data_IF_654695904810
#
_entry.id   IF_654695904810
#
_cell.length_a   1.000
_cell.length_b   1.000
_cell.length_c   1.000
_cell.angle_alpha   90.00
_cell.angle_beta   90.00
_cell.angle_gamma   90.00
#
_symmetry.space_group_name_H-M   'P 1'
#
loop_
_entity.id
_entity.type
_entity.pdbx_description
1 polymer ?
#
# COMPACT_ATOMS: atom_id res chain seq x y z
N UNK A 1 26.65 60.07 4.47
CA UNK A 1 25.18 60.97 4.85
C UNK A 1 24.51 59.52 5.71
N UNK A 2 24.44 59.18 6.87
CA UNK A 2 24.12 58.47 7.58
C UNK A 2 22.43 59.12 8.00
N UNK A 3 21.48 58.54 8.00
CA UNK A 3 20.44 58.86 8.47
C UNK A 3 19.43 58.29 9.33
N UNK A 4 19.63 58.08 10.45
CA UNK A 4 18.77 57.52 11.26
C UNK A 4 16.93 57.74 11.54
N UNK A 5 16.36 57.13 12.56
CA UNK A 5 15.44 57.31 12.84
C UNK A 5 13.94 56.46 12.50
N UNK A 6 13.02 56.25 13.42
CA UNK A 6 13.36 55.51 15.09
C UNK A 6 12.37 54.64 15.62
N UNK A 7 13.01 53.91 16.30
CA UNK A 7 11.78 52.55 17.01
C UNK A 7 10.61 53.24 18.05
N UNK A 8 9.36 52.90 17.55
CA UNK A 8 8.23 53.20 18.52
C UNK A 8 8.09 52.40 19.71
N UNK A 9 7.35 52.72 20.79
CA UNK A 9 7.55 51.68 22.17
C UNK A 9 5.96 52.17 22.70
N UNK A 10 5.75 50.81 23.13
CA UNK A 10 4.09 50.94 23.67
C UNK A 10 3.85 50.12 24.71
N UNK A 11 3.89 51.23 25.98
CA UNK A 11 3.10 50.85 27.02
C UNK A 11 3.44 49.32 28.03
N UNK A 12 4.20 50.00 29.12
CA UNK A 12 3.82 49.40 30.17
C UNK A 12 2.33 49.49 31.18
N UNK A 13 1.10 48.78 31.39
CA UNK A 13 0.32 48.95 32.11
C UNK A 13 0.59 48.21 33.57
N UNK A 14 0.42 49.15 34.46
CA UNK A 14 1.09 49.18 36.27
C UNK A 14 -0.55 48.64 36.68
N UNK A 15 -0.04 47.43 37.45
CA UNK A 15 -1.36 46.86 37.65
C UNK A 15 -0.97 47.08 39.23
N UNK A 16 -2.05 47.69 40.31
CA UNK A 16 -1.91 48.33 41.34
C UNK A 16 -2.28 46.86 42.57
N UNK A 17 -1.31 47.01 43.74
CA UNK A 17 -1.00 46.01 44.43
C UNK A 17 -2.27 46.58 46.03
N UNK A 18 -3.52 46.34 45.57
CA UNK A 18 -4.84 46.43 47.26
C UNK A 18 -4.40 44.91 48.05
N UNK A 19 -2.83 45.13 49.03
CA UNK A 19 -3.48 44.38 50.24
C UNK A 19 -4.50 44.40 51.26
N UNK A 20 -5.53 43.55 51.04
CA UNK A 20 -6.69 43.26 52.02
C UNK A 20 -5.57 42.10 53.11
N UNK A 21 -6.18 42.07 54.30
CA UNK A 21 -5.62 41.16 55.11
C UNK A 21 -6.67 39.43 55.64
N UNK A 22 -5.84 37.94 55.48
CA UNK A 22 -6.31 37.26 56.45
C UNK A 22 -7.38 36.77 56.72
N UNK A 23 -7.95 35.63 55.76
CA UNK A 23 -8.31 34.11 55.93
C UNK A 23 -7.60 32.93 55.71
N UNK A 24 -6.91 32.45 56.23
CA UNK A 24 -6.32 31.08 56.09
C UNK A 24 -6.94 30.05 55.25
N UNK A 25 -6.33 30.29 54.19
CA UNK A 25 -6.35 28.89 53.20
C UNK A 25 -5.31 28.52 53.47
N UNK A 26 -5.26 27.31 54.59
CA UNK A 26 -4.43 26.00 53.92
C UNK A 26 -3.93 26.26 52.66
N UNK A 27 -2.75 26.03 52.27
CA UNK A 27 -2.82 25.62 50.46
C UNK A 27 -2.83 23.76 50.92
N UNK A 28 -4.27 23.55 50.73
CA UNK A 28 -4.07 22.03 50.30
C UNK A 28 -2.97 21.31 48.81
N UNK A 29 -1.88 20.56 49.47
CA UNK A 29 -1.30 20.28 49.10
C UNK A 29 -1.53 19.97 47.44
N UNK A 30 -1.90 20.67 46.35
CA UNK A 30 -2.13 20.13 45.48
C UNK A 30 -1.16 18.94 44.88
N UNK A 31 -1.84 17.83 44.99
CA UNK A 31 -1.38 16.54 44.27
C UNK A 31 -0.68 16.94 42.85
N UNK A 32 0.43 17.02 42.73
CA UNK A 32 1.22 17.01 41.16
C UNK A 32 0.46 16.40 40.34
N UNK A 33 -0.76 16.48 40.43
CA UNK A 33 -1.67 15.74 38.93
C UNK A 33 -0.73 16.32 37.77
N UNK A 34 0.33 15.10 37.80
CA UNK A 34 0.41 14.87 36.13
C UNK A 34 -0.41 15.27 35.29
N UNK A 35 0.18 16.13 34.47
CA UNK A 35 -0.73 16.48 33.41
C UNK A 35 -1.73 15.62 32.35
N UNK A 36 -3.00 15.37 31.92
CA UNK A 36 -3.32 14.16 31.38
C UNK A 36 -2.56 13.71 30.24
N UNK A 37 -1.89 14.35 30.01
CA UNK A 37 -0.32 13.85 29.32
C UNK A 37 0.67 13.10 29.73
N UNK A 38 0.61 13.07 30.76
CA UNK A 38 2.26 12.43 31.42
C UNK A 38 2.48 11.17 32.07
N UNK A 39 0.61 10.96 31.49
CA UNK A 39 0.83 9.15 31.98
C UNK A 39 0.86 8.76 30.66
N UNK A 40 1.51 7.42 30.81
CA UNK A 40 1.95 6.54 29.75
C UNK A 40 0.96 5.81 28.80
N UNK A 41 -0.32 5.32 29.29
CA UNK A 41 -1.13 5.00 28.38
C UNK A 41 -2.47 6.32 27.67
N UNK A 42 -2.04 7.44 28.19
CA UNK A 42 -2.87 8.34 27.70
C UNK A 42 -1.75 8.99 26.35
N UNK A 43 -0.01 9.07 26.76
CA UNK A 43 0.62 9.37 25.69
C UNK A 43 0.15 7.93 24.57
N UNK A 44 0.72 7.01 24.78
CA UNK A 44 0.47 6.22 23.50
C UNK A 44 -0.91 6.57 23.17
N UNK A 45 -2.33 6.73 23.65
CA UNK A 45 -3.37 7.07 23.23
C UNK A 45 -3.27 8.00 22.26
N UNK A 46 -2.37 9.34 22.48
CA UNK A 46 -2.37 10.54 21.77
C UNK A 46 -0.85 10.27 20.38
N UNK A 47 0.00 9.48 21.03
CA UNK A 47 1.02 8.97 19.61
C UNK A 47 0.25 8.43 18.48
N UNK A 48 -0.71 7.39 18.66
CA UNK A 48 -1.40 6.72 17.77
C UNK A 48 -2.41 7.61 16.99
N UNK A 49 -3.11 8.89 17.63
CA UNK A 49 -3.87 9.88 17.05
C UNK A 49 -2.94 10.61 15.81
N UNK A 50 -1.87 10.84 16.38
CA UNK A 50 -0.91 11.43 15.30
C UNK A 50 -0.38 10.34 14.24
N UNK A 51 -0.16 9.21 14.91
CA UNK A 51 0.34 8.50 13.70
C UNK A 51 -1.13 8.60 12.67
N UNK A 52 -2.26 8.54 13.25
CA UNK A 52 -3.74 8.41 12.32
C UNK A 52 -3.46 9.69 10.95
N UNK A 53 -2.92 10.26 11.70
CA UNK A 53 -2.64 12.20 10.85
C UNK A 53 -1.51 11.71 9.57
N UNK A 54 -0.47 10.80 10.12
CA UNK A 54 0.40 10.62 8.97
C UNK A 54 1.32 11.74 10.19
N UNK A 55 1.72 12.25 11.30
CA UNK A 55 2.51 13.08 12.43
C UNK A 55 3.49 12.26 12.78
N UNK A 56 4.04 11.07 11.63
CA UNK A 56 4.59 10.28 12.67
C UNK A 56 5.87 10.71 13.56
N UNK A 57 6.85 11.88 13.17
CA UNK A 57 8.01 11.78 13.93
C UNK A 57 7.35 12.29 15.22
N UNK A 58 6.49 13.42 15.87
CA UNK A 58 5.52 13.54 16.90
C UNK A 58 5.73 12.36 17.70
N UNK A 59 4.19 11.32 16.85
CA UNK A 59 3.97 9.84 17.44
C UNK A 59 5.21 9.05 17.71
N UNK A 60 6.38 9.28 17.39
CA UNK A 60 7.85 8.52 17.49
C UNK A 60 8.29 9.02 19.13
N UNK A 61 8.44 10.42 19.33
CA UNK A 61 9.13 10.84 20.22
C UNK A 61 8.51 11.13 21.27
N UNK A 62 7.26 10.62 21.30
CA UNK A 62 6.22 10.33 22.22
C UNK A 62 6.30 8.73 22.81
N UNK A 63 6.50 7.65 21.81
CA UNK A 63 6.83 6.43 22.18
C UNK A 63 8.04 6.33 22.79
N UNK A 64 8.64 6.93 22.36
CA UNK A 64 10.09 7.24 23.01
C UNK A 64 10.12 7.93 24.44
N UNK A 65 9.70 8.52 24.89
CA UNK A 65 9.16 9.67 25.82
C UNK A 65 8.21 8.24 26.40
N UNK A 66 7.86 7.32 26.52
CA UNK A 66 7.30 6.62 27.36
C UNK A 66 8.01 5.13 27.39
N UNK A 67 8.95 4.71 26.25
CA UNK A 67 9.80 3.57 26.38
C UNK A 67 11.19 4.00 27.47
N UNK A 68 11.48 5.46 27.67
CA UNK A 68 12.38 5.86 28.60
C UNK A 68 11.91 5.80 30.05
N UNK A 69 10.31 5.86 30.58
CA UNK A 69 9.99 5.64 31.72
C UNK A 69 9.90 4.26 31.79
N UNK A 70 9.32 3.55 31.22
CA UNK A 70 8.70 2.41 31.07
C UNK A 70 9.28 1.33 29.64
N UNK A 71 10.48 1.13 29.84
CA UNK A 71 11.08 0.70 28.43
C UNK A 71 10.43 -0.79 28.04
N UNK A 72 9.74 -1.25 28.95
CA UNK A 72 9.08 -2.84 28.54
C UNK A 72 7.76 -2.78 27.81
N UNK A 73 6.92 -1.34 27.89
CA UNK A 73 5.67 -1.09 27.25
C UNK A 73 5.32 -1.30 25.58
N UNK A 74 4.70 -2.95 26.11
CA UNK A 74 4.42 -3.34 24.74
C UNK A 74 3.47 -2.29 23.41
N UNK A 75 2.85 -1.53 24.42
CA UNK A 75 1.81 -0.81 23.49
C UNK A 75 2.94 0.44 22.88
N UNK A 76 3.81 0.75 23.42
CA UNK A 76 4.89 1.91 22.74
C UNK A 76 6.36 1.03 21.87
N UNK A 77 6.26 -0.25 22.10
CA UNK A 77 7.09 -0.94 21.33
C UNK A 77 7.01 -1.19 19.91
N UNK A 78 5.53 -1.46 19.83
CA UNK A 78 4.89 -1.63 19.05
C UNK A 78 4.31 -0.55 18.12
N UNK A 79 3.86 0.62 18.70
CA UNK A 79 3.93 2.05 18.07
C UNK A 79 4.97 2.48 17.68
N UNK A 80 6.06 2.41 18.09
CA UNK A 80 7.38 2.61 17.74
C UNK A 80 8.07 1.92 16.15
N UNK A 81 7.95 0.74 16.77
CA UNK A 81 8.06 -0.18 15.57
C UNK A 81 7.44 0.67 14.19
N UNK A 82 6.02 0.21 14.34
CA UNK A 82 5.21 0.30 13.15
C UNK A 82 5.69 2.24 12.80
N UNK A 83 5.69 2.87 13.82
CA UNK A 83 6.15 4.08 13.54
C UNK A 83 7.80 4.32 12.33
N UNK A 84 8.38 4.28 13.46
CA UNK A 84 10.04 3.76 12.48
C UNK A 84 9.70 3.11 11.18
N UNK A 85 8.76 2.37 10.58
CA UNK A 85 8.61 1.35 9.41
C UNK A 85 8.15 2.70 8.59
N UNK A 86 7.13 3.79 8.91
CA UNK A 86 6.57 4.19 8.48
C UNK A 86 7.54 5.36 7.86
N UNK A 87 7.89 5.72 8.86
CA UNK A 87 9.59 6.95 8.62
C UNK A 87 10.48 6.38 7.24
N UNK A 88 10.42 4.86 7.26
CA UNK A 88 11.57 4.25 6.07
C UNK A 88 12.49 3.95 7.11
N UNK A 89 12.60 4.12 8.54
CA UNK A 89 14.07 3.67 9.17
C UNK A 89 13.87 2.19 9.76
N UNK A 90 13.79 1.18 8.55
CA UNK A 90 13.48 0.07 8.06
C UNK A 90 14.38 -0.67 9.65
N UNK A 91 15.86 -0.45 9.04
CA UNK A 91 16.61 -1.32 10.43
C UNK A 91 16.52 -1.21 11.51
N UNK A 92 16.08 0.55 11.53
CA UNK A 92 15.78 0.96 13.23
C UNK A 92 14.75 0.66 14.24
N UNK A 93 13.58 -0.32 13.52
CA UNK A 93 12.50 -0.73 13.68
C UNK A 93 12.43 -2.03 14.12
N UNK A 94 13.77 -2.83 13.91
CA UNK A 94 13.96 -4.15 14.37
C UNK A 94 14.57 -4.44 15.89
N UNK A 95 14.95 -3.37 16.17
CA UNK A 95 14.90 -3.18 17.94
C UNK A 95 14.23 -3.33 18.70
N UNK A 96 12.78 -2.47 18.74
CA UNK A 96 11.67 -2.83 19.25
C UNK A 96 11.08 -3.92 18.84
N UNK A 97 11.01 -4.56 17.73
CA UNK A 97 10.57 -6.26 17.62
C UNK A 97 10.77 -7.12 18.47
N UNK A 98 12.50 -7.12 18.23
CA UNK A 98 13.07 -8.09 18.75
C UNK A 98 13.10 -8.42 20.26
N UNK A 99 12.45 -6.73 20.77
CA UNK A 99 12.18 -6.92 22.42
C UNK A 99 10.60 -6.94 22.69
N UNK A 100 9.73 -7.23 21.52
CA UNK A 100 8.33 -7.83 21.69
C UNK A 100 8.51 -9.03 21.69
N UNK A 101 9.21 -9.78 20.67
CA UNK A 101 9.21 -11.10 20.20
C UNK A 101 9.94 -11.19 22.03
N UNK A 102 10.63 -11.18 22.51
CA UNK A 102 10.64 -11.82 24.16
C UNK A 102 10.24 -11.42 25.15
N UNK A 103 9.29 -10.34 24.93
CA UNK A 103 8.03 -10.12 26.06
C UNK A 103 6.37 -11.03 25.37
N UNK A 104 6.47 -11.19 24.34
CA UNK A 104 5.26 -12.26 23.73
C UNK A 104 6.07 -13.28 22.74
N UNK A 105 6.74 -14.33 23.48
CA UNK A 105 7.34 -15.34 22.39
C UNK A 105 6.11 -16.12 21.96
N UNK A 106 4.66 -15.69 22.09
CA UNK A 106 3.64 -16.79 21.44
C UNK A 106 3.17 -15.90 20.46
N UNK A 107 2.76 -14.63 20.65
CA UNK A 107 2.61 -13.83 19.50
C UNK A 107 2.91 -13.59 18.60
N UNK A 108 2.18 -13.94 17.17
CA UNK A 108 2.34 -13.78 15.44
C UNK A 108 3.12 -12.16 15.21
N UNK A 109 2.18 -11.32 15.49
CA UNK A 109 2.68 -10.36 15.44
C UNK A 109 3.88 -9.94 14.81
N UNK A 110 4.10 -9.49 15.77
CA UNK A 110 5.73 -9.35 15.81
C UNK A 110 6.78 -9.68 14.81
N UNK A 111 6.69 -11.45 14.61
CA UNK A 111 6.98 -11.79 13.54
C UNK A 111 7.13 -11.40 12.73
N UNK A 112 5.73 -11.15 11.77
CA UNK A 112 5.38 -10.67 10.92
C UNK A 112 6.14 -9.50 10.60
N UNK A 113 5.66 -8.33 11.14
CA UNK A 113 6.14 -7.34 11.37
C UNK A 113 7.72 -7.03 10.66
N UNK A 114 8.67 -8.15 11.09
CA UNK A 114 9.51 -8.34 11.18
C UNK A 114 10.08 -8.23 9.77
N UNK A 115 9.38 -9.58 9.11
CA UNK A 115 9.24 -10.27 8.12
C UNK A 115 9.16 -9.00 6.59
N UNK A 116 7.80 -8.00 7.21
CA UNK A 116 7.35 -7.26 5.57
C UNK A 116 8.92 -6.09 6.16
N UNK A 117 9.59 -5.45 7.23
CA UNK A 117 10.81 -5.00 7.23
C UNK A 117 11.86 -5.24 6.55
N UNK A 118 12.59 -6.77 6.32
CA UNK A 118 13.13 -7.86 5.98
C UNK A 118 13.09 -7.58 4.17
N UNK A 119 12.10 -7.87 4.11
CA UNK A 119 11.33 -7.95 2.44
C UNK A 119 11.77 -6.03 1.92
N UNK A 120 11.21 -5.50 3.11
CA UNK A 120 11.67 -3.83 2.15
C UNK A 120 13.54 -3.93 2.26
N UNK A 121 14.18 -4.55 3.20
CA UNK A 121 15.60 -4.85 2.94
C UNK A 121 16.45 -5.66 2.17
N UNK A 122 15.14 -6.07 1.67
CA UNK A 122 15.72 -7.38 0.34
C UNK A 122 16.30 -8.22 0.99
N UNK A 123 15.99 -8.38 2.51
CA UNK A 123 16.65 -9.98 2.38
C UNK A 123 15.18 -10.82 2.44
N UNK A 124 14.57 -11.40 1.44
CA UNK A 124 13.38 -12.20 1.78
C UNK A 124 13.58 -13.85 1.76
N UNK A 125 14.72 -14.07 1.92
CA UNK A 125 15.58 -15.83 2.40
C UNK A 125 15.08 -15.53 4.15
N UNK A 126 15.39 -14.40 4.98
CA UNK A 126 15.32 -13.93 6.70
C UNK A 126 14.08 -13.59 6.51
N UNK A 127 13.22 -13.06 5.54
CA UNK A 127 11.69 -12.63 5.76
C UNK A 127 10.51 -14.21 5.72
N UNK A 128 10.96 -14.95 4.65
CA UNK A 128 10.52 -15.96 5.02
C UNK A 128 10.66 -17.14 6.03
N UNK A 129 11.81 -17.07 7.11
CA UNK A 129 11.56 -17.42 7.85
C UNK A 129 10.88 -16.63 9.48
N UNK A 130 10.92 -15.90 9.32
CA UNK A 130 10.10 -15.26 10.39
C UNK A 130 8.92 -15.01 9.74
N UNK A 131 8.09 -14.85 8.62
CA UNK A 131 6.82 -15.32 8.27
C UNK A 131 6.36 -17.12 8.53
N UNK A 132 7.09 -17.83 8.36
CA UNK A 132 6.70 -19.41 9.08
C UNK A 132 6.54 -19.33 10.41
N UNK A 133 7.40 -18.42 11.48
CA UNK A 133 7.45 -18.31 12.60
C UNK A 133 6.15 -17.35 13.18
N UNK A 134 5.84 -16.33 12.32
CA UNK A 134 4.25 -15.54 12.37
C UNK A 134 3.33 -16.46 12.14
N UNK A 135 3.57 -17.75 11.29
CA UNK A 135 2.02 -18.34 11.09
C UNK A 135 2.09 -19.31 12.04
N UNK A 136 3.53 -20.03 12.93
CA UNK A 136 2.88 -20.97 13.93
C UNK A 136 2.44 -20.28 15.24
N UNK A 137 2.86 -19.00 15.14
CA UNK A 137 2.19 -18.47 16.18
C UNK A 137 0.69 -17.45 15.76
N UNK A 138 0.43 -17.83 15.40
CA UNK A 138 -1.37 -17.78 15.08
C UNK A 138 -1.45 -16.11 14.04
N UNK A 139 -0.41 -15.42 13.52
CA UNK A 139 -0.59 -14.59 12.44
C UNK A 139 -1.50 -14.82 11.67
N UNK A 140 -2.50 -13.53 11.51
CA UNK A 140 -3.33 -13.23 10.22
C UNK A 140 -2.57 -14.10 8.69
N UNK A 141 -3.90 -15.00 8.76
CA UNK A 141 -3.16 -16.08 7.43
C UNK A 141 -2.87 -15.27 6.08
N UNK A 142 -4.10 -14.00 5.74
CA UNK A 142 -4.01 -13.48 4.48
C UNK A 142 -2.75 -12.86 4.37
N UNK A 143 -2.09 -11.84 5.75
CA UNK A 143 -1.10 -11.11 5.74
C UNK A 143 0.32 -11.81 5.58
N UNK A 144 0.23 -13.45 6.22
CA UNK A 144 1.47 -13.80 5.86
C UNK A 144 1.49 -14.40 4.42
N UNK A 145 0.65 -14.92 4.14
CA UNK A 145 0.67 -15.04 2.45
C UNK A 145 0.91 -14.80 1.30
N UNK A 146 0.31 -12.91 1.78
CA UNK A 146 0.62 -11.75 0.94
C UNK A 146 2.18 -11.76 1.19
N UNK A 147 2.98 -11.55 1.98
CA UNK A 147 4.39 -11.05 2.52
C UNK A 147 5.08 -12.32 1.87
N UNK A 148 4.67 -13.68 2.06
CA UNK A 148 5.28 -14.83 0.88
C UNK A 148 5.81 -14.60 -0.05
N UNK A 149 4.00 -14.45 -0.78
CA UNK A 149 4.91 -14.30 -2.39
C UNK A 149 5.20 -12.62 -2.79
N UNK A 150 5.46 -11.65 -1.57
CA UNK A 150 6.48 -11.02 -2.17
C UNK A 150 7.71 -11.25 -1.82
N UNK A 151 8.46 -11.92 -0.72
CA UNK A 151 9.62 -12.49 -0.78
C UNK A 151 9.89 -13.24 -1.72
N UNK A 152 8.83 -13.97 -2.19
CA UNK A 152 9.05 -15.19 -3.47
C UNK A 152 9.41 -14.62 -4.46
N UNK A 153 8.27 -13.65 -4.49
CA UNK A 153 8.94 -12.54 -6.20
C UNK A 153 9.92 -12.37 -6.27
N UNK A 154 10.62 -11.29 -4.74
CA UNK A 154 11.81 -10.90 -4.63
C UNK A 154 13.44 -12.29 -4.54
N UNK A 155 12.72 -13.67 -4.74
CA UNK A 155 13.70 -14.33 -4.90
C UNK A 155 13.40 -14.93 -6.57
N UNK A 156 12.59 -14.28 -7.35
CA UNK A 156 12.62 -14.81 -8.44
C UNK A 156 11.86 -16.24 -8.62
N UNK A 157 11.45 -16.56 -7.73
CA UNK A 157 10.28 -17.58 -7.71
C UNK A 157 8.97 -17.18 -7.84
N UNK A 158 8.72 -16.76 -9.20
CA UNK A 158 7.03 -16.30 -9.40
C UNK A 158 5.90 -16.52 -9.33
N UNK A 159 6.17 -17.96 -9.54
CA UNK A 159 5.39 -18.77 -9.80
C UNK A 159 4.50 -19.67 -8.61
N UNK A 160 5.45 -19.81 -7.55
CA UNK A 160 5.25 -20.17 -5.93
C UNK A 160 4.46 -18.49 -5.45
N UNK A 161 5.10 -17.12 -5.71
CA UNK A 161 4.94 -16.10 -5.54
C UNK A 161 2.75 -16.20 -5.72
N UNK A 162 2.48 -16.14 -6.94
CA UNK A 162 1.34 -16.60 -7.55
C UNK A 162 0.30 -17.02 -6.44
N UNK A 163 1.05 -18.44 -6.87
CA UNK A 163 -0.16 -19.43 -5.00
C UNK A 163 0.04 -18.62 -3.70
N UNK A 164 0.81 -18.05 -3.45
CA UNK A 164 1.16 -17.08 -2.00
C UNK A 164 -0.29 -16.39 -2.07
N UNK A 165 -0.31 -15.50 -3.24
CA UNK A 165 -0.72 -14.32 -3.07
C UNK A 165 -2.37 -14.87 -3.46
N UNK A 166 -2.32 -15.98 -3.75
CA UNK A 166 -3.29 -16.45 -4.48
C UNK A 166 -4.23 -17.05 -2.92
N UNK A 167 -3.75 -17.94 -1.79
CA UNK A 167 -4.10 -18.26 -0.60
C UNK A 167 -3.96 -17.00 0.12
N UNK A 168 -3.45 -16.02 0.00
CA UNK A 168 -3.61 -14.59 0.55
C UNK A 168 -4.90 -14.16 0.30
N UNK A 169 -5.90 -13.98 -0.73
CA UNK A 169 -6.81 -13.40 -1.49
C UNK A 169 -8.02 -14.25 -1.13
N UNK A 170 -7.54 -15.79 -1.16
CA UNK A 170 -8.51 -17.13 -0.41
C UNK A 170 -8.97 -16.60 0.76
N UNK A 171 -7.94 -15.89 1.18
CA UNK A 171 -8.28 -15.69 3.17
C UNK A 171 -8.99 -14.42 3.59
N UNK A 172 -8.38 -13.62 2.43
CA UNK A 172 -9.42 -12.25 2.62
C UNK A 172 -9.54 -11.94 1.25
N UNK A 173 -10.59 -11.45 0.54
CA UNK A 173 -10.55 -11.18 -0.81
C UNK A 173 -10.81 -9.75 -1.04
N UNK A 174 -10.40 -8.41 0.07
CA UNK A 174 -10.51 -7.56 0.29
C UNK A 174 -9.17 -6.71 0.31
N UNK A 175 -8.16 -7.73 0.13
CA UNK A 175 -6.36 -6.81 -0.01
C UNK A 175 -6.30 -6.55 -1.31
N UNK A 176 -6.56 -5.12 -1.68
CA UNK A 176 -6.55 -4.59 -2.68
C UNK A 176 -5.36 -4.73 -2.29
N UNK A 177 -4.07 -4.10 -2.06
CA UNK A 177 -2.37 -3.99 -1.76
C UNK A 177 -1.87 -5.84 -2.42
N UNK A 178 -2.45 -6.81 -1.99
CA UNK A 178 -2.02 -7.66 -2.33
C UNK A 178 -3.08 -8.38 -4.22
N UNK A 179 -3.93 -7.67 -4.58
CA UNK A 179 -4.28 -7.81 -5.96
C UNK A 179 -3.51 -6.66 -6.38
N UNK A 180 -3.10 -6.07 -6.28
CA UNK A 180 -2.23 -5.11 -7.00
C UNK A 180 -0.76 -5.97 -6.90
N UNK A 181 -0.17 -6.90 -5.71
CA UNK A 181 1.12 -7.33 -5.66
C UNK A 181 1.24 -8.86 -7.04
N UNK A 182 -0.21 -9.59 -6.76
CA UNK A 182 -0.52 -10.21 -7.97
C UNK A 182 -0.51 -9.88 -9.00
N UNK A 183 -0.81 -8.65 -9.41
CA UNK A 183 -1.17 -8.46 -11.48
C UNK A 183 0.10 -8.09 -11.11
N UNK A 184 1.16 -7.68 -10.90
CA UNK A 184 2.58 -7.23 -10.89
C UNK A 184 3.29 -8.46 -11.17
N UNK A 185 2.98 -9.49 -10.36
CA UNK A 185 3.25 -11.19 -10.13
C UNK A 185 3.47 -11.47 -11.87
N UNK A 186 1.98 -11.77 -12.25
CA UNK A 186 1.53 -12.11 -13.48
C UNK A 186 2.35 -11.88 -14.64
N UNK A 187 2.71 -9.91 -14.57
CA UNK A 187 2.95 -9.07 -15.51
C UNK A 187 4.73 -9.72 -15.56
N UNK A 188 5.39 -9.70 -14.39
CA UNK A 188 6.86 -10.91 -14.52
C UNK A 188 6.59 -11.36 -15.42
N UNK A 189 5.65 -12.36 -15.23
CA UNK A 189 5.20 -14.14 -15.91
C UNK A 189 4.87 -13.58 -17.08
N UNK A 190 4.56 -12.44 -18.03
CA UNK A 190 4.32 -12.43 -19.10
C UNK A 190 2.64 -12.59 -19.23
N UNK A 191 2.11 -12.78 -18.09
CA UNK A 191 0.61 -12.52 -18.13
C UNK A 191 0.01 -11.57 -17.99
N UNK A 192 -0.19 -10.37 -19.18
CA UNK A 192 -0.57 -8.65 -18.86
C UNK A 192 -1.85 -8.99 -19.25
N UNK A 193 -2.31 -9.57 -19.83
CA UNK A 193 -4.02 -9.84 -20.18
C UNK A 193 -4.31 -10.30 -18.71
N UNK A 194 -4.01 -11.24 -17.73
CA UNK A 194 -4.68 -11.80 -16.48
C UNK A 194 -4.61 -10.52 -15.35
N UNK A 195 -3.17 -10.27 -15.74
CA UNK A 195 -2.42 -9.12 -14.59
C UNK A 195 -4.07 -7.42 -14.83
N UNK A 196 -4.36 -6.89 -16.10
CA UNK A 196 -5.16 -6.04 -16.63
C UNK A 196 -6.36 -6.41 -15.99
N UNK A 197 -7.07 -7.67 -16.52
CA UNK A 197 -7.81 -7.91 -15.59
C UNK A 197 -8.54 -7.89 -13.99
N UNK A 198 -6.68 -8.55 -13.45
CA UNK A 198 -7.33 -7.93 -11.51
C UNK A 198 -7.21 -6.85 -11.45
N UNK A 199 -6.29 -6.04 -12.36
CA UNK A 199 -6.46 -4.68 -11.90
C UNK A 199 -7.58 -4.01 -12.15
N UNK A 200 -8.36 -4.31 -13.02
CA UNK A 200 -9.91 -3.84 -13.34
C UNK A 200 -10.65 -3.92 -12.19
N UNK A 201 -10.55 -4.93 -11.30
CA UNK A 201 -11.49 -5.62 -10.05
C UNK A 201 -11.51 -4.64 -8.87
N UNK A 202 -10.47 -4.23 -8.80
CA UNK A 202 -10.22 -2.86 -7.72
C UNK A 202 -10.05 -1.76 -8.60
N UNK A 203 -10.67 -1.35 -9.87
CA UNK A 203 -10.30 -0.11 -10.25
C UNK A 203 -11.18 1.01 -9.33
N UNK A 204 -12.25 0.41 -9.25
CA UNK A 204 -13.61 1.26 -8.54
C UNK A 204 -13.34 1.69 -6.94
N UNK A 205 -12.51 0.51 -6.47
CA UNK A 205 -12.08 1.06 -4.88
C UNK A 205 -11.68 2.24 -5.02
N UNK A 206 -12.49 3.17 -4.09
CA UNK A 206 -11.37 4.61 -3.65
C UNK A 206 -10.18 4.55 -3.06
N UNK A 207 -9.90 3.38 -2.40
CA UNK A 207 -8.39 2.89 -1.91
C UNK A 207 -7.09 2.47 -3.17
N UNK A 208 -8.12 1.87 -4.10
CA UNK A 208 -7.44 0.94 -4.92
C UNK A 208 -7.03 2.46 -6.34
N UNK A 209 -7.74 3.42 -6.34
CA UNK A 209 -7.19 4.28 -7.77
C UNK A 209 -5.47 5.06 -7.86
N UNK A 210 -4.85 5.08 -6.82
CA UNK A 210 -3.41 5.49 -6.98
C UNK A 210 -2.79 4.48 -7.24
N UNK A 211 -2.85 2.90 -6.18
CA UNK A 211 -1.87 1.46 -6.67
C UNK A 211 -2.30 1.26 -7.80
N UNK A 212 -3.82 0.64 -8.09
CA UNK A 212 -4.17 0.51 -9.48
C UNK A 212 -3.47 1.13 -11.04
N UNK A 213 -3.51 2.48 -10.41
CA UNK A 213 -2.84 3.39 -11.68
C UNK A 213 -1.26 3.36 -12.00
N UNK A 214 -0.32 3.28 -10.68
CA UNK A 214 1.27 2.51 -10.45
C UNK A 214 1.12 1.52 -11.27
N UNK A 215 0.62 0.68 -10.62
CA UNK A 215 0.64 -0.45 -11.08
C UNK A 215 0.27 -1.21 -12.71
N UNK A 216 -0.62 -0.30 -13.17
CA UNK A 216 -1.05 -0.40 -14.47
C UNK A 216 -0.32 0.33 -15.61
N UNK A 217 0.67 1.43 -14.91
CA UNK A 217 2.07 1.96 -15.99
C UNK A 217 2.85 0.94 -15.74
N UNK A 218 2.94 0.27 -14.31
CA UNK A 218 4.00 -0.96 -14.43
C UNK A 218 4.05 -1.90 -15.48
N UNK A 219 2.77 -2.33 -15.48
CA UNK A 219 2.34 -3.55 -16.23
C UNK A 219 2.47 -2.90 -17.84
N UNK A 220 2.41 -1.66 -18.29
CA UNK A 220 2.49 -1.58 -19.30
C UNK A 220 3.87 -1.16 -19.88
N UNK A 221 4.64 -0.99 -18.68
CA UNK A 221 5.97 -0.84 -19.15
C UNK A 221 7.17 -2.54 -18.91
N UNK A 222 5.86 -3.32 -18.62
CA UNK A 222 6.67 -4.68 -18.41
C UNK A 222 6.81 -5.46 -19.78
N UNK A 223 5.81 -4.64 -20.49
CA UNK A 223 5.27 -5.35 -22.01
C UNK A 223 5.78 -4.81 -23.07
N UNK A 224 6.19 -3.43 -22.37
CA UNK A 224 7.45 -2.86 -23.74
C UNK A 224 6.84 -1.28 -23.77
N UNK A 225 5.33 -1.47 -23.99
CA UNK A 225 4.79 0.00 -24.03
C UNK A 225 4.95 1.01 -23.32
N UNK A 226 6.05 1.74 -23.56
CA UNK A 226 7.00 3.08 -22.97
C UNK A 226 5.90 4.13 -22.74
N UNK A 227 5.96 4.50 -23.67
CA UNK A 227 5.01 5.43 -24.32
C UNK A 227 3.71 5.05 -23.05
N UNK A 228 2.70 4.52 -23.38
CA UNK A 228 1.76 3.92 -22.65
C UNK A 228 1.89 4.15 -21.15
N UNK A 229 3.05 3.69 -20.89
CA UNK A 229 3.21 3.57 -18.79
C UNK A 229 3.47 5.34 -18.80
N UNK A 230 4.42 5.91 -19.54
CA UNK A 230 4.17 7.24 -19.07
C UNK A 230 2.66 8.07 -19.42
N UNK A 231 2.40 7.87 -20.35
CA UNK A 231 0.82 8.45 -20.61
C UNK A 231 -0.06 7.96 -19.18
N UNK A 232 -0.22 6.96 -18.82
CA UNK A 232 -0.88 6.47 -17.62
C UNK A 232 -0.06 7.11 -16.17
N UNK A 233 1.26 7.23 -16.13
CA UNK A 233 1.88 7.82 -14.95
C UNK A 233 1.22 9.61 -15.03
N UNK A 234 1.11 10.16 -16.02
CA UNK A 234 0.91 11.75 -16.53
C UNK A 234 -0.86 11.57 -15.87
N UNK A 235 -1.42 11.15 -15.73
CA UNK A 235 -2.42 10.90 -15.21
C UNK A 235 -3.25 11.10 -13.75
N UNK A 236 -1.58 10.82 -12.87
CA UNK A 236 -1.45 11.25 -11.47
C UNK A 236 -0.08 12.22 -10.95
N UNK A 237 0.54 12.28 -12.06
CA UNK A 237 1.90 13.09 -11.86
C UNK A 237 1.81 14.12 -12.97
N UNK A 238 2.10 15.40 -12.37
CA UNK A 238 2.66 16.29 -13.73
C UNK A 238 3.56 15.76 -14.30
N UNK A 239 3.54 16.23 -15.32
CA UNK A 239 4.03 16.08 -16.90
C UNK A 239 5.54 15.49 -16.89
N UNK A 240 5.88 16.26 -16.59
CA UNK A 240 7.56 16.67 -16.32
C UNK A 240 8.00 15.44 -15.22
N UNK A 241 7.53 14.90 -14.50
CA UNK A 241 7.90 14.01 -13.25
C UNK A 241 7.27 12.71 -13.97
N UNK A 242 6.56 12.83 -14.75
CA UNK A 242 5.65 11.58 -15.62
C UNK A 242 6.52 10.84 -16.51
N UNK A 243 7.30 12.05 -17.37
CA UNK A 243 8.21 11.99 -18.62
C UNK A 243 9.74 11.29 -17.70
N UNK A 244 10.03 12.00 -16.68
CA UNK A 244 11.23 11.63 -15.79
C UNK A 244 11.52 10.11 -15.37
N UNK A 245 9.87 8.83 -15.97
CA UNK A 245 10.14 7.68 -15.40
C UNK A 245 10.31 7.03 -16.89
N UNK A 246 10.49 7.49 -17.76
CA UNK A 246 10.78 7.23 -19.06
C UNK A 246 11.78 5.71 -18.83
N UNK A 247 13.06 6.94 -18.63
CA UNK A 247 14.43 5.85 -18.62
C UNK A 247 13.86 4.56 -17.94
N UNK A 248 13.39 4.65 -16.23
CA UNK A 248 12.76 3.14 -15.66
C UNK A 248 11.70 2.75 -16.54
N UNK A 249 11.03 3.21 -16.95
CA UNK A 249 10.32 2.08 -17.79
C UNK A 249 10.46 1.36 -19.01
N UNK A 250 11.27 2.00 -19.77
CA UNK A 250 12.14 1.73 -20.94
C UNK A 250 13.13 0.42 -20.43
N UNK A 251 13.84 0.17 -19.01
CA UNK A 251 14.65 -0.66 -18.86
C UNK A 251 13.51 -2.04 -18.12
N UNK A 252 12.53 -1.82 -17.97
CA UNK A 252 12.29 -3.08 -16.32
C UNK A 252 11.67 -4.03 -17.61
N UNK A 253 11.36 -4.36 -19.11
CA UNK A 253 11.57 -5.30 -20.05
C UNK A 253 12.88 -5.84 -19.79
N UNK A 254 14.00 -5.46 -19.78
CA UNK A 254 15.62 -6.68 -19.79
C UNK A 254 15.82 -6.74 -19.07
N UNK A 255 15.13 -6.54 -17.72
CA UNK A 255 15.26 -7.10 -16.20
C UNK A 255 15.30 -8.58 -15.59
N UNK A 256 16.12 -9.06 -15.01
CA UNK A 256 16.01 -10.79 -14.48
C UNK A 256 14.42 -10.72 -14.10
N UNK A 257 13.79 -12.02 -13.70
CA UNK A 257 12.45 -11.76 -12.63
C UNK A 257 12.43 -11.33 -11.39
N UNK A 258 13.76 -11.59 -10.68
CA UNK A 258 13.85 -11.12 -9.37
C UNK A 258 14.12 -9.04 -9.68
N UNK A 259 14.67 -8.90 -10.49
CA UNK A 259 15.50 -7.14 -11.02
C UNK A 259 13.58 -7.15 -11.07
N UNK A 260 13.07 -7.23 -11.82
CA UNK A 260 11.30 -6.43 -11.84
C UNK A 260 10.71 -6.82 -11.16
N UNK A 261 10.58 -7.97 -9.84
CA UNK A 261 9.97 -8.27 -8.71
C UNK A 261 10.06 -6.84 -7.67
N UNK A 262 11.77 -6.95 -7.76
CA UNK A 262 12.73 -5.28 -6.72
C UNK A 262 12.04 -4.01 -7.39
N UNK A 263 12.09 -3.65 -8.66
CA UNK A 263 12.01 -2.71 -9.42
C UNK A 263 10.37 -2.15 -9.12
N UNK A 264 9.36 -3.23 -9.18
CA UNK A 264 8.01 -3.06 -9.44
C UNK A 264 7.83 -3.44 -8.34
N UNK A 265 7.63 -3.82 -6.99
CA UNK A 265 7.29 -3.71 -5.48
C UNK A 265 8.28 -3.18 -4.70
N UNK A 266 9.51 -2.57 -4.83
CA UNK A 266 10.08 -1.56 -3.81
C UNK A 266 10.78 -0.42 -4.63
N UNK A 267 10.04 -0.28 -5.79
CA UNK A 267 11.00 1.30 -6.68
C UNK A 267 12.55 0.90 -6.42
N UNK A 268 12.66 -0.22 -6.11
CA UNK A 268 14.17 -0.54 -6.76
C UNK A 268 14.62 -0.61 -7.81
N UNK A 269 15.33 0.71 -8.76
CA UNK A 269 16.24 -0.48 -9.94
C UNK A 269 17.79 -0.67 -9.23
N UNK A 270 18.09 -1.86 -10.21
CA UNK A 270 19.54 -2.32 -9.90
C UNK A 270 20.45 -1.10 -10.25
N UNK A 271 21.24 -0.66 -9.31
CA UNK A 271 22.50 0.36 -9.55
C UNK A 271 23.44 -0.37 -10.34
N UNK A 272 23.52 -0.98 -11.25
CA UNK A 272 24.24 -1.97 -12.18
C UNK A 272 24.13 -0.70 -13.51
N UNK A 273 23.55 -0.26 -13.87
CA UNK A 273 23.56 0.21 -14.64
C UNK A 273 24.13 2.09 -14.46
N UNK A 274 24.26 2.30 -13.38
CA UNK A 274 25.78 3.22 -13.19
C UNK A 274 26.80 2.88 -13.45
N UNK A 275 27.52 1.38 -13.19
CA UNK A 275 28.44 1.32 -13.04
C UNK A 275 28.91 0.71 -14.25
N UNK A 276 28.00 0.45 -15.40
CA UNK A 276 28.34 0.01 -16.74
C UNK A 276 28.15 1.42 -17.61
N UNK A 277 27.61 2.39 -17.41
CA UNK A 277 27.65 4.08 -18.42
C UNK A 277 29.04 4.42 -17.47
N UNK A 278 29.77 4.08 -16.22
CA UNK A 278 30.78 4.79 -15.83
C UNK A 278 32.13 3.91 -15.94
N UNK A 279 31.92 2.84 -16.45
CA UNK A 279 33.41 1.95 -16.92
C UNK A 279 33.09 2.18 -18.67
N UNK A 280 32.36 2.94 -19.27
CA UNK A 280 32.10 3.30 -20.79
C UNK A 280 32.63 4.24 -21.11
N UNK A 281 33.38 5.20 -20.09
CA UNK A 281 34.22 6.50 -19.57
C UNK A 281 35.51 6.84 -19.78
N UNK A 282 36.36 6.93 -20.63
CA UNK A 282 38.01 7.15 -20.01
C UNK A 282 37.83 7.41 -18.99
N UNK A 283 38.74 7.03 -18.02
CA UNK A 283 39.08 7.64 -16.52
C UNK A 283 39.80 9.32 -16.71
N UNK A 284 39.29 9.56 -16.49
CA UNK A 284 39.53 10.84 -15.59
C UNK A 284 39.97 10.95 -14.38
N UNK A 285 41.25 10.84 -14.11
CA UNK A 285 41.85 10.83 -12.80
C UNK A 285 41.82 12.32 -11.91
N UNK A 286 40.62 12.30 -10.98
CA UNK A 286 40.70 13.14 -9.93
C UNK A 286 40.66 12.70 -8.87
N UNK A 287 42.23 12.84 -7.79
CA UNK A 287 42.75 12.48 -6.95
C UNK A 287 41.72 13.42 -6.06
N UNK A 288 40.50 12.59 -5.46
CA UNK A 288 39.76 12.61 -4.22
C UNK A 288 39.93 12.09 -2.86
N UNK A 289 40.65 12.81 -2.17
CA UNK A 289 40.90 12.20 -0.54
C UNK A 289 39.90 11.13 -0.10
N UNK A 290 40.23 10.44 0.57
CA UNK A 290 39.11 9.56 1.18
C UNK A 290 38.50 10.19 2.09
N UNK A 291 37.24 10.59 2.15
CA UNK A 291 36.69 11.06 3.16
C UNK A 291 36.04 9.61 3.94
N UNK A 292 36.46 9.00 5.22
CA UNK A 292 36.02 7.84 5.99
C UNK A 292 34.06 8.59 6.37
N UNK A 293 33.77 7.91 6.25
CA UNK A 293 32.57 8.50 7.30
C UNK A 293 32.34 8.30 8.53
N UNK A 294 32.55 9.26 8.98
CA UNK A 294 32.48 9.71 10.67
C UNK A 294 31.64 9.24 11.50
N UNK A 295 32.07 7.95 12.29
CA UNK A 295 30.95 7.19 13.11
C UNK A 295 31.08 7.97 14.40
N UNK A 296 30.01 8.25 15.05
CA UNK A 296 30.26 8.66 16.26
C UNK A 296 30.69 7.59 17.27
N UNK A 297 31.48 7.89 17.82
CA UNK A 297 31.95 6.50 18.88
C UNK A 297 31.25 6.55 20.53
N UNK A 298 30.99 5.15 20.39
CA UNK A 298 31.13 4.57 21.27
C UNK A 298 31.82 3.46 21.73
N UNK A 299 32.57 3.88 22.86
CA UNK A 299 34.01 3.18 23.44
C UNK A 299 33.22 2.28 24.03
N UNK A 300 33.88 0.94 23.65
CA UNK A 300 34.11 -0.14 24.30
C UNK A 300 35.82 -0.33 24.76
N UNK A 301 35.84 -1.22 25.90
CA UNK A 301 37.13 -2.10 25.60
C UNK A 301 36.87 -3.66 25.82
N UNK A 302 37.40 -4.70 24.86
CA UNK A 302 37.53 -5.74 25.21
C UNK A 302 38.02 -6.63 25.89
N UNK A 303 38.25 -8.10 26.05
CA UNK A 303 38.41 -8.92 24.90
C UNK A 303 37.97 -10.24 25.59
N UNK A 304 38.11 -11.97 25.35
CA UNK A 304 38.80 -12.35 23.88
C UNK A 304 37.89 -13.60 23.86
N UNK A 305 38.36 -14.61 22.61
CA UNK A 305 38.35 -15.72 22.64
C UNK A 305 38.05 -16.52 21.55
N UNK A 306 38.83 -17.11 20.14
CA UNK A 306 38.96 -17.78 19.55
C UNK A 306 37.89 -18.87 18.90
N UNK A 307 38.22 -19.29 17.49
CA UNK A 307 37.73 -20.20 16.31
C UNK A 307 38.21 -21.36 16.99
N UNK A 308 37.84 -22.44 16.68
CA UNK A 308 39.17 -23.53 16.34
C UNK A 308 38.06 -23.61 14.55
N UNK A 309 39.06 -24.57 14.39
CA UNK A 309 39.00 -24.59 11.70
C UNK A 309 38.50 -25.83 12.01
N UNK A 310 38.24 -25.66 10.48
CA UNK A 310 37.89 -26.93 9.50
C UNK A 310 37.91 -28.38 9.86
N UNK A 311 36.71 -29.25 9.42
CA UNK A 311 36.96 -30.85 9.20
C UNK A 311 36.54 -31.24 7.36
N UNK A 312 37.14 -31.42 6.81
CA UNK A 312 36.38 -32.08 5.98
C UNK A 312 36.17 -33.27 6.09
N UNK A 313 34.90 -33.66 5.31
CA UNK A 313 34.46 -35.43 5.19
C UNK A 313 33.25 -35.62 3.90
N UNK A 314 33.98 -35.28 3.00
CA UNK A 314 34.07 -36.32 1.93
C UNK A 314 32.25 -37.13 1.86
N UNK A 315 32.05 -37.21 0.69
CA UNK A 315 31.42 -38.08 -0.24
C UNK A 315 30.85 -39.45 0.40
N UNK A 316 29.68 -39.94 0.07
CA UNK A 316 28.67 -40.64 -0.44
C UNK A 316 27.60 -41.11 0.18
N UNK A 317 26.80 -40.94 -0.84
CA UNK A 317 25.52 -42.01 -1.80
C UNK A 317 24.29 -42.26 -0.87
N UNK A 318 23.07 -42.85 -1.10
CA UNK A 318 22.78 -42.82 -2.69
C UNK A 318 21.34 -41.98 -3.18
N UNK A 319 21.74 -42.15 -4.37
CA UNK A 319 20.53 -41.50 -5.35
C UNK A 319 19.18 -42.22 -5.16
N UNK A 320 18.11 -42.04 -4.56
CA UNK A 320 17.06 -42.87 -5.07
C UNK A 320 16.17 -42.66 -6.39
N UNK A 321 16.14 -43.30 -7.22
CA UNK A 321 15.18 -43.09 -8.91
C UNK A 321 13.84 -42.83 -7.91
N UNK A 322 13.29 -41.57 -8.47
CA UNK A 322 11.88 -41.77 -8.83
C UNK A 322 11.17 -42.11 -9.48
N UNK A 323 10.18 -43.33 -9.56
CA UNK A 323 9.23 -43.70 -10.07
C UNK A 323 8.20 -42.87 -10.73
N UNK A 324 7.79 -42.72 -11.86
CA UNK A 324 6.51 -41.63 -12.03
C UNK A 324 5.24 -42.03 -11.80
N UNK A 325 4.44 -41.44 -11.11
CA UNK A 325 3.41 -41.29 -10.46
C UNK A 325 2.17 -41.50 -11.62
N UNK A 326 1.20 -42.30 -11.36
CA UNK A 326 0.36 -42.22 -12.00
C UNK A 326 -0.73 -41.18 -12.36
N UNK A 327 -1.25 -41.02 -13.25
CA UNK A 327 -2.42 -40.15 -13.90
C UNK A 327 -3.47 -40.69 -13.55
N UNK A 328 -4.27 -39.88 -12.97
CA UNK A 328 -5.60 -40.24 -12.80
C UNK A 328 -7.03 -39.52 -13.99
N UNK A 329 -7.93 -40.23 -14.34
CA UNK A 329 -8.59 -39.53 -15.46
C UNK A 329 -9.50 -38.50 -14.77
N UNK A 330 -9.52 -36.94 -15.67
CA UNK A 330 -10.17 -36.40 -15.91
C UNK A 330 -11.90 -36.12 -15.93
N UNK A 331 -12.91 -36.07 -15.20
CA UNK A 331 -14.20 -36.12 -15.21
C UNK A 331 -14.81 -34.92 -15.71
N UNK A 332 -16.25 -35.57 -16.48
CA UNK A 332 -15.93 -34.58 -17.83
C UNK A 332 -17.62 -33.89 -17.23
N UNK A 333 -16.98 -32.75 -17.93
CA UNK A 333 -17.91 -31.32 -17.98
C UNK A 333 -19.05 -31.44 -18.13
N UNK A 334 -20.35 -30.98 -17.80
CA UNK A 334 -22.08 -30.83 -17.82
C UNK A 334 -21.99 -29.50 -18.34
N UNK A 335 -23.10 -28.81 -18.93
CA UNK A 335 -23.12 -27.69 -19.30
C UNK A 335 -24.00 -27.19 -18.42
N UNK A 336 -24.13 -26.40 -17.57
CA UNK A 336 -25.34 -25.65 -16.82
C UNK A 336 -25.81 -24.81 -17.41
N UNK A 337 -27.23 -24.67 -18.36
CA UNK A 337 -28.21 -23.93 -18.53
C UNK A 337 -28.75 -23.70 -17.06
N UNK A 338 -28.74 -22.18 -16.91
CA UNK A 338 -29.44 -21.62 -16.15
C UNK A 338 -30.43 -19.98 -16.71
N UNK A 339 -30.93 -20.35 -17.32
CA UNK A 339 -32.32 -18.98 -17.62
C UNK A 339 -32.55 -18.05 -16.39
N UNK A 340 -31.60 -17.14 -16.00
CA UNK A 340 -32.34 -16.14 -15.30
C UNK A 340 -32.59 -14.87 -16.14
N UNK A 341 -33.83 -14.83 -16.08
CA UNK A 341 -34.76 -13.61 -16.79
C UNK A 341 -34.25 -12.38 -15.92
N UNK A 342 -33.29 -11.56 -16.19
CA UNK A 342 -33.08 -10.42 -15.43
C UNK A 342 -33.28 -9.46 -16.49
N UNK A 343 -33.86 -8.45 -15.93
CA UNK A 343 -34.60 -7.06 -16.54
C UNK A 343 -33.26 -6.32 -16.50
N UNK A 344 -32.89 -5.88 -17.58
CA UNK A 344 -31.26 -5.19 -18.11
C UNK A 344 -31.61 -4.03 -17.90
N UNK A 345 -30.49 -3.05 -17.76
CA UNK A 345 -30.40 -1.56 -17.55
C UNK A 345 -29.49 -1.53 -17.99
N UNK A 346 -29.23 0.41 -18.64
CA UNK A 346 -27.83 0.94 -19.02
C UNK A 346 -27.56 2.23 -18.34
N UNK A 347 -26.69 2.10 -16.94
CA UNK A 347 -26.31 2.96 -16.60
C UNK A 347 -25.33 4.42 -17.01
N UNK A 348 -26.25 5.21 -16.97
CA UNK A 348 -25.13 6.48 -17.38
C UNK A 348 -24.57 7.61 -16.34
N UNK A 349 -25.05 7.26 -15.35
CA UNK A 349 -24.53 8.33 -14.35
C UNK A 349 -24.15 7.70 -13.16
N UNK A 350 -23.49 7.89 -11.97
CA UNK A 350 -23.42 7.97 -10.60
C UNK A 350 -22.66 9.00 -10.21
N UNK A 351 -23.55 9.40 -8.68
CA UNK A 351 -23.45 10.67 -8.06
C UNK A 351 -23.70 10.21 -6.41
N UNK A 352 -23.14 11.62 -5.92
CA UNK A 352 -22.80 11.48 -3.86
C UNK A 352 -24.66 11.72 -3.45
N UNK A 353 -25.29 12.20 -4.21
CA UNK A 353 -27.11 12.28 -3.79
C UNK A 353 -27.75 12.59 -4.54
N UNK A 354 -29.05 12.40 -4.33
CA UNK A 354 -30.00 12.23 -5.46
C UNK A 354 -30.34 13.80 -5.60
N UNK A 355 -29.86 14.76 -5.09
CA UNK A 355 -30.41 16.16 -5.62
C UNK A 355 -29.34 15.81 -7.23
N UNK A 356 -28.21 15.50 -6.83
CA UNK A 356 -27.22 15.57 -7.85
C UNK A 356 -27.46 14.68 -9.08
N UNK A 357 -28.41 13.43 -8.76
CA UNK A 357 -28.65 12.44 -9.22
C UNK A 357 -29.92 12.59 -10.49
N UNK A 358 -30.75 14.39 -10.15
CA UNK A 358 -31.53 15.02 -10.86
C UNK A 358 -30.86 16.12 -11.89
N UNK A 359 -30.20 16.66 -11.46
CA UNK A 359 -29.20 17.64 -11.76
C UNK A 359 -28.35 17.06 -13.01
N UNK A 360 -27.67 15.42 -13.02
CA UNK A 360 -26.84 14.90 -13.84
C UNK A 360 -28.03 14.53 -14.57
N UNK A 361 -28.83 14.08 -14.84
CA UNK A 361 -29.80 13.45 -15.67
C UNK A 361 -30.49 14.38 -16.65
N UNK A 362 -30.90 15.90 -16.00
CA UNK A 362 -31.06 16.96 -16.48
C UNK A 362 -30.12 17.16 -17.88
N UNK A 363 -28.60 17.39 -17.66
CA UNK A 363 -27.46 17.37 -18.24
C UNK A 363 -27.60 15.85 -19.30
N UNK A 364 -27.34 14.83 -19.02
CA UNK A 364 -27.73 13.78 -19.71
C UNK A 364 -28.84 13.62 -20.95
N UNK A 365 -30.01 14.18 -20.57
CA UNK A 365 -31.40 14.01 -21.10
C UNK A 365 -31.49 15.06 -22.03
N UNK A 366 -30.71 16.32 -21.70
CA UNK A 366 -30.63 17.44 -22.98
C UNK A 366 -29.44 16.85 -23.90
N UNK A 367 -28.83 15.69 -23.95
CA UNK A 367 -27.61 15.31 -24.82
C UNK A 367 -28.00 14.56 -25.72
N UNK A 368 -28.64 13.42 -25.17
CA UNK A 368 -29.33 11.90 -25.53
C UNK A 368 -30.08 11.40 -26.31
N UNK A 369 -30.11 12.91 -27.02
CA UNK A 369 -31.39 12.41 -28.08
C UNK A 369 -32.72 11.53 -27.93
N UNK A 370 -33.34 11.73 -28.98
CA UNK A 370 -34.92 10.94 -28.82
C UNK A 370 -35.09 9.57 -28.33
N UNK A 371 -33.90 9.05 -28.64
CA UNK A 371 -33.88 7.40 -28.80
C UNK A 371 -33.40 7.30 -26.89
N UNK A 372 -33.14 7.72 -26.07
CA UNK A 372 -32.57 7.72 -24.80
C UNK A 372 -34.21 8.66 -23.62
N UNK A 373 -34.52 9.39 -24.59
CA UNK A 373 -35.88 10.27 -23.70
C UNK A 373 -36.87 9.48 -23.73
N UNK A 374 -36.72 8.59 -24.37
CA UNK A 374 -38.26 7.27 -24.45
C UNK A 374 -38.18 5.82 -23.57
N UNK A 375 -36.81 6.32 -22.82
CA UNK A 375 -36.63 5.08 -22.27
C UNK A 375 -37.08 5.83 -20.83
N UNK A 376 -37.58 4.38 -19.63
CA UNK A 376 -37.84 4.60 -18.17
C UNK A 376 -36.41 4.86 -17.53
N UNK A 377 -36.34 6.00 -16.45
CA UNK A 377 -35.13 6.16 -15.85
C UNK A 377 -35.03 5.98 -14.49
N UNK A 378 -34.86 5.45 -14.18
CA UNK A 378 -34.47 4.43 -12.70
C UNK A 378 -33.09 5.77 -11.62
N UNK A 379 -33.25 6.00 -10.61
CA UNK A 379 -32.30 5.96 -9.83
C UNK A 379 -32.22 4.64 -8.51
N UNK A 380 -30.83 3.81 -8.56
CA UNK A 380 -30.63 3.06 -7.48
C UNK A 380 -29.86 3.83 -6.58
N UNK A 381 -30.20 3.41 -4.84
CA UNK A 381 -29.34 3.37 -4.29
C UNK A 381 -28.06 2.36 -3.93
N UNK A 382 -27.19 2.70 -4.36
CA UNK A 382 -26.05 1.55 -4.40
C UNK A 382 -25.33 1.73 -3.15
N UNK A 383 -24.82 0.62 -2.42
CA UNK A 383 -23.61 0.86 -1.58
C UNK A 383 -22.75 1.09 -1.81
N UNK A 384 -22.12 2.17 -0.48
CA UNK A 384 -21.18 3.21 -0.12
C UNK A 384 -21.86 4.23 -0.37
N UNK A 385 -23.38 4.75 -0.35
CA UNK A 385 -23.76 5.99 -0.57
C UNK A 385 -24.09 6.45 -1.74
N UNK A 386 -23.91 6.20 -2.58
CA UNK A 386 -24.13 6.60 -4.17
C UNK A 386 -25.47 6.73 -4.84
N UNK A 387 -25.87 7.03 -5.77
CA UNK A 387 -26.96 7.21 -6.28
C UNK A 387 -26.86 7.31 -7.84
N UNK A 388 -26.97 5.92 -8.68
CA UNK A 388 -26.83 5.68 -9.76
C UNK A 388 -28.51 6.14 -10.61
N UNK A 389 -28.03 6.48 -11.68
CA UNK A 389 -29.08 6.73 -13.18
C UNK A 389 -28.84 5.70 -14.14
N UNK A 390 -30.09 4.72 -14.18
CA UNK A 390 -30.16 3.85 -15.22
C UNK A 390 -31.24 4.02 -16.24
N UNK A 391 -31.42 3.46 -17.10
CA UNK A 391 -32.03 3.83 -18.02
C UNK A 391 -32.96 1.92 -18.66
N UNK A 392 -34.01 1.98 -18.64
CA UNK A 392 -34.41 0.92 -18.97
C UNK A 392 -35.88 0.39 -17.74
N UNK A 393 -36.42 -0.44 -18.00
CA UNK A 393 -35.82 -2.16 -17.90
C UNK A 393 -36.18 -2.53 -19.43
N UNK A 394 -35.03 -3.47 -19.66
CA UNK A 394 -34.76 -3.78 -20.75
C UNK A 394 -35.10 -5.33 -21.31
N UNK A 395 -35.61 -5.79 -21.51
CA UNK A 395 -36.13 -7.44 -21.73
C UNK A 395 -35.00 -8.13 -22.96
N UNK A 396 -34.67 -7.61 -23.35
CA UNK A 396 -33.74 -7.90 -24.71
C UNK A 396 -32.06 -7.34 -24.56
N UNK A 397 -31.29 -8.56 -24.86
CA UNK A 397 -29.20 -7.54 -25.20
C UNK A 397 -29.41 -6.30 -26.29
N UNK A 398 -30.39 -6.92 -27.01
CA UNK A 398 -30.32 -5.92 -28.37
C UNK A 398 -31.36 -4.72 -28.00
N UNK A 399 -31.94 -4.41 -27.15
CA UNK A 399 -32.60 -3.58 -26.78
C UNK A 399 -31.29 -2.67 -25.58
N UNK A 400 -30.73 -3.07 -25.11
CA UNK A 400 -29.70 -2.39 -24.17
C UNK A 400 -28.57 -1.71 -25.12
N UNK A 401 -28.28 -3.00 -26.10
CA UNK A 401 -27.02 -2.32 -26.81
C UNK A 401 -27.33 -1.53 -27.99
N UNK A 402 -28.63 -1.34 -28.47
CA UNK A 402 -29.14 -0.34 -29.28
C UNK A 402 -29.56 1.14 -28.33
N UNK A 403 -29.63 0.99 -27.06
CA UNK A 403 -30.15 2.77 -26.41
C UNK A 403 -28.33 2.75 -26.08
N UNK A 404 -27.52 1.69 -25.84
CA UNK A 404 -25.83 2.20 -25.65
C UNK A 404 -25.12 2.64 -26.54
N UNK A 405 -25.49 2.13 -28.07
CA UNK A 405 -25.33 2.74 -29.25
C UNK A 405 -25.72 4.46 -29.72
N UNK A 406 -27.05 4.01 -29.24
CA UNK A 406 -27.59 5.86 -29.45
C UNK A 406 -26.87 6.91 -28.20
N UNK A 407 -26.17 6.36 -27.03
CA UNK A 407 -25.72 7.53 -25.87
C UNK A 407 -24.30 7.56 -26.51
N UNK A 408 -24.10 6.32 -26.81
CA UNK A 408 -22.10 6.50 -27.63
C UNK A 408 -22.45 7.70 -29.13
N UNK A 409 -23.31 7.67 -29.60
CA UNK A 409 -23.56 8.72 -30.99
C UNK A 409 -23.76 10.14 -29.91
N UNK A 410 -24.41 10.46 -29.09
CA UNK A 410 -24.56 11.53 -28.07
C UNK A 410 -23.21 11.57 -27.68
N UNK A 411 -22.30 11.02 -27.53
CA UNK A 411 -21.04 11.44 -26.42
C UNK A 411 -21.34 11.54 -25.52
N UNK A 412 -22.36 10.36 -24.96
CA UNK A 412 -22.31 9.47 -23.79
C UNK A 412 -22.43 7.87 -23.48
N UNK A 413 -21.17 8.34 -22.09
CA UNK A 413 -20.85 6.85 -21.20
C UNK A 413 -21.93 6.46 -21.15
N UNK A 414 -21.71 4.70 -21.39
CA UNK A 414 -22.96 4.01 -20.96
C UNK A 414 -22.06 2.62 -20.36
N UNK A 415 -22.71 1.98 -19.36
CA UNK A 415 -22.42 1.07 -19.06
C UNK A 415 -23.46 -0.50 -18.97
N UNK A 416 -23.89 -1.42 -19.35
CA UNK A 416 -24.71 -2.17 -18.58
C UNK A 416 -24.89 -2.99 -17.36
N UNK A 417 -25.89 -3.28 -17.24
CA UNK A 417 -26.47 -3.32 -15.50
C UNK A 417 -27.21 -4.88 -15.94
N UNK A 418 -27.22 -5.28 -14.95
CA UNK A 418 -28.57 -6.54 -14.65
C UNK A 418 -28.55 -6.76 -13.50
N UNK A 419 -29.52 -6.99 -12.58
CA UNK A 419 -30.11 -7.61 -11.49
C UNK A 419 -30.19 -6.30 -10.15
N UNK A 420 -30.62 -5.56 -11.32
CA UNK A 420 -30.39 -4.24 -9.70
C UNK A 420 -31.51 -3.53 -8.68
N UNK A 421 -31.14 -3.39 -7.68
CA UNK A 421 -31.55 -3.46 -6.09
C UNK A 421 -32.95 -2.65 -6.39
N UNK A 422 -33.14 -2.04 -5.56
CA UNK A 422 -34.45 -1.21 -5.15
C UNK A 422 -34.08 0.05 -5.69
N UNK A 423 -34.78 0.33 -7.03
CA UNK A 423 -34.50 1.42 -7.51
C UNK A 423 -35.74 2.01 -7.87
N UNK A 424 -35.63 3.26 -7.30
CA UNK A 424 -36.99 4.00 -7.69
C UNK A 424 -37.09 5.07 -9.28
N UNK A 425 -38.35 4.72 -9.90
CA UNK A 425 -39.04 5.41 -10.48
C UNK A 425 -38.59 7.03 -10.46
N UNK A 426 -37.67 7.70 -11.59
CA UNK A 426 -37.86 9.11 -11.68
C UNK A 426 -39.21 9.29 -13.07
N UNK A 427 -40.06 10.05 -12.09
CA UNK A 427 -41.47 10.76 -12.68
C UNK A 427 -41.20 12.06 -13.24
#
# INVERSE_FOLDING_TARGET
>A
MPLTFPVKPCLCAALVLVALPGAGIRPSAAASSGTTLDQPRTQVAFARRLELRGENRGALELYQAVLSRDADNVDALDGAARTLSALGLDLAATAPLDKLERLQPKAGGPPLQHAILLNRLEQPDAALQRLATAEQRGAPRALVESERGLALDLLGRNEEARLAYSRALSADPSQTGTTVRLSLSLAILQDYGAALTLLQTIANDPGGIEPVRRALALVYALSGETEEAVRIAATALPEQTAEALRPFYAQLPKLTPQQKAAAVHLNHLPNTLQVEAAAAQPAQTTQAQPQSPSYLDIKTPPPAATAPAAGQLAAAGPEVPLQPIPQKPKPPEKPCTSQASGLRFVQVGSVLSMDQARVQWRAIAAKAGTAAKDSTVYIESAAGGRYRILLGAFETADQVSACRAALSAAGLDSLPRRDVGAAERLK
#
